data_IF_795440336863
#
_entry.id   IF_795440336863
#
_cell.length_a   1.000
_cell.length_b   1.000
_cell.length_c   1.000
_cell.angle_alpha   90.00
_cell.angle_beta   90.00
_cell.angle_gamma   90.00
#
_symmetry.space_group_name_H-M   'P 1'
#
loop_
_entity.id
_entity.type
_entity.pdbx_description
1 polymer ?
#
# COMPACT_ATOMS: atom_id res chain seq x y z
N UNK A 1 8.42 -30.07 13.69
CA UNK A 1 7.82 -30.55 12.63
C UNK A 1 9.05 -29.67 11.16
N UNK A 2 8.62 -30.08 10.21
CA UNK A 2 10.36 -29.91 9.29
C UNK A 2 9.24 -29.05 8.46
N UNK A 3 9.77 -28.40 7.46
CA UNK A 3 9.45 -27.57 6.55
C UNK A 3 8.89 -28.50 5.02
N UNK A 4 7.98 -28.25 4.81
CA UNK A 4 8.22 -28.56 3.01
C UNK A 4 8.32 -27.86 2.14
N UNK A 5 9.22 -27.89 0.92
CA UNK A 5 10.20 -27.75 -0.23
C UNK A 5 9.16 -28.46 -1.51
N UNK A 6 9.26 -27.09 -1.66
CA UNK A 6 8.00 -27.47 -3.50
C UNK A 6 9.18 -26.81 -4.45
N UNK A 7 10.52 -27.47 -5.29
CA UNK A 7 10.92 -27.38 -6.11
C UNK A 7 10.62 -27.51 -7.75
N UNK A 8 10.51 -26.71 -8.75
CA UNK A 8 10.80 -26.88 -9.96
C UNK A 8 12.39 -26.52 -10.37
N UNK A 9 12.88 -27.25 -11.23
CA UNK A 9 14.36 -27.10 -12.01
C UNK A 9 14.19 -26.84 -13.40
N UNK A 10 14.80 -25.85 -14.29
CA UNK A 10 14.83 -25.78 -15.51
C UNK A 10 16.24 -25.42 -15.50
N UNK A 11 17.05 -25.98 -15.84
CA UNK A 11 17.79 -25.82 -16.42
C UNK A 11 18.97 -24.97 -17.37
N UNK A 12 19.22 -23.62 -17.80
CA UNK A 12 19.69 -23.02 -19.01
C UNK A 12 21.10 -23.72 -19.15
N UNK A 13 21.89 -23.60 -20.50
CA UNK A 13 22.52 -23.04 -21.02
C UNK A 13 23.31 -22.23 -20.72
N UNK A 14 24.12 -21.86 -20.16
CA UNK A 14 24.84 -20.67 -19.87
C UNK A 14 24.77 -19.36 -20.28
N UNK A 15 24.24 -18.86 -18.98
CA UNK A 15 23.66 -17.42 -18.97
C UNK A 15 24.23 -17.18 -17.98
N UNK A 16 24.47 -15.42 -17.38
CA UNK A 16 25.36 -15.17 -16.51
C UNK A 16 24.64 -14.94 -15.38
N UNK A 17 25.54 -15.30 -14.33
CA UNK A 17 24.19 -15.76 -12.76
C UNK A 17 23.56 -14.64 -12.87
N UNK A 18 22.05 -14.84 -12.48
CA UNK A 18 21.32 -13.97 -12.04
C UNK A 18 21.50 -13.72 -10.75
N UNK A 19 22.11 -12.85 -10.12
CA UNK A 19 22.33 -12.75 -8.55
C UNK A 19 20.85 -12.07 -8.43
N UNK A 20 20.88 -13.21 -7.59
CA UNK A 20 19.12 -12.40 -6.44
C UNK A 20 19.83 -12.08 -5.22
N UNK A 21 19.33 -10.83 -5.12
CA UNK A 21 19.40 -9.51 -4.03
C UNK A 21 18.58 -9.46 -3.34
N UNK A 22 18.18 -9.92 -1.82
CA UNK A 22 17.20 -9.77 -0.85
C UNK A 22 17.55 -8.55 0.06
N UNK A 23 16.36 -7.73 -0.41
CA UNK A 23 16.30 -6.98 0.75
C UNK A 23 15.23 -7.25 1.49
N UNK A 24 15.49 -6.58 3.08
CA UNK A 24 14.50 -6.72 4.00
C UNK A 24 14.33 -5.22 3.98
N UNK A 25 12.79 -4.89 3.79
CA UNK A 25 12.01 -3.78 3.49
C UNK A 25 11.39 -3.19 4.90
N UNK A 26 10.25 -4.57 5.58
CA UNK A 26 10.22 -3.91 6.57
C UNK A 26 9.98 -5.71 7.28
N UNK A 27 9.84 -5.96 8.37
CA UNK A 27 9.25 -6.47 9.58
C UNK A 27 8.51 -6.61 10.61
N UNK A 28 7.65 -7.45 11.07
CA UNK A 28 6.99 -7.29 12.42
C UNK A 28 7.08 -6.00 13.54
N UNK A 29 8.50 -5.71 13.58
CA UNK A 29 9.54 -4.81 14.34
C UNK A 29 9.38 -3.32 13.97
N UNK A 30 9.44 -3.47 12.69
CA UNK A 30 9.15 -2.21 11.82
C UNK A 30 8.50 -0.89 12.52
N UNK A 31 7.27 -1.53 12.44
CA UNK A 31 6.26 -0.51 12.56
C UNK A 31 5.36 -1.31 13.97
N UNK A 32 5.57 -2.06 14.43
CA UNK A 32 4.50 -2.73 15.11
C UNK A 32 5.19 -3.91 16.29
N UNK A 33 5.92 -3.17 17.64
CA UNK A 33 6.51 -4.00 18.28
C UNK A 33 5.72 -5.58 19.40
N UNK A 34 4.62 -5.51 18.88
CA UNK A 34 3.80 -6.28 19.17
C UNK A 34 3.71 -7.46 17.93
N UNK A 35 3.98 -7.24 16.57
CA UNK A 35 3.38 -7.44 15.29
C UNK A 35 2.43 -7.40 14.43
N UNK A 36 1.95 -7.72 13.42
CA UNK A 36 1.33 -6.84 12.36
C UNK A 36 1.19 -8.25 11.42
N UNK A 37 0.20 -7.48 10.13
CA UNK A 37 -0.20 -8.21 8.96
C UNK A 37 0.13 -6.81 7.93
N UNK A 38 1.01 -7.49 6.92
CA UNK A 38 1.28 -6.74 6.02
C UNK A 38 0.41 -7.11 4.93
N UNK A 39 -0.13 -6.26 3.76
CA UNK A 39 -0.86 -6.47 2.75
C UNK A 39 0.26 -6.87 1.61
N UNK A 40 0.27 -7.33 0.05
CA UNK A 40 0.82 -7.62 -0.36
C UNK A 40 1.29 -6.14 -1.16
N UNK A 41 2.49 -6.17 -1.41
CA UNK A 41 3.19 -5.26 -1.97
C UNK A 41 2.58 -4.51 -3.33
N UNK A 42 3.27 -3.57 -3.39
CA UNK A 42 3.25 -2.91 -5.24
C UNK A 42 4.55 -2.49 -4.90
N UNK A 43 4.98 -2.68 -6.29
CA UNK A 43 6.28 -2.32 -6.78
C UNK A 43 6.30 -1.63 -8.10
N UNK A 44 7.24 -0.43 -8.54
CA UNK A 44 7.42 0.16 -9.04
C UNK A 44 9.09 0.72 -9.71
N UNK A 45 9.74 0.35 -10.54
CA UNK A 45 11.25 1.20 -10.17
C UNK A 45 12.20 0.95 -9.54
N UNK A 46 12.00 -0.35 -8.65
CA UNK A 46 12.71 -0.11 -7.21
C UNK A 46 12.15 0.08 -6.20
N UNK A 47 11.08 0.82 -6.28
CA UNK A 47 10.17 1.23 -5.17
C UNK A 47 9.30 0.12 -4.38
N UNK A 48 9.06 0.02 -3.72
CA UNK A 48 8.45 -1.06 -2.50
C UNK A 48 6.89 0.49 -1.89
N UNK A 49 5.76 0.06 -2.29
CA UNK A 49 4.89 0.09 -1.43
C UNK A 49 3.98 -0.88 -0.77
N UNK A 50 3.88 -0.87 0.83
CA UNK A 50 2.30 -1.52 1.12
C UNK A 50 1.73 -1.21 2.23
N UNK A 51 0.80 -1.97 2.42
CA UNK A 51 -0.37 -1.43 3.77
C UNK A 51 0.00 -2.59 4.87
N UNK A 52 0.14 -2.03 6.16
CA UNK A 52 0.21 -2.72 7.34
C UNK A 52 -0.39 -2.00 8.52
N UNK A 53 -1.06 -3.61 9.00
CA UNK A 53 -1.84 -3.02 10.61
C UNK A 53 -1.59 -3.91 11.38
N UNK A 54 -1.72 -3.24 12.71
CA UNK A 54 -0.91 -3.99 13.84
C UNK A 54 -2.50 -4.80 14.64
N UNK A 55 -2.45 -5.52 15.78
CA UNK A 55 -3.32 -5.97 16.45
C UNK A 55 -4.13 -5.07 17.26
N UNK A 56 -4.04 -3.86 17.11
CA UNK A 56 -4.74 -3.48 17.94
C UNK A 56 -5.57 -1.93 17.65
N UNK A 57 -5.21 -2.49 15.69
CA UNK A 57 -5.84 -1.50 14.67
C UNK A 57 -4.89 -0.40 13.91
N UNK A 58 -4.02 0.41 14.76
CA UNK A 58 -3.27 1.25 14.21
C UNK A 58 -3.09 0.31 12.54
N UNK A 59 -3.13 1.22 11.66
CA UNK A 59 -2.63 0.95 10.17
C UNK A 59 -2.20 2.06 9.40
N UNK A 60 -1.49 1.73 8.34
CA UNK A 60 -0.44 2.62 7.50
C UNK A 60 -0.21 2.35 6.36
N UNK A 61 0.08 3.18 5.49
CA UNK A 61 0.58 2.85 4.06
C UNK A 61 1.42 3.85 4.16
N UNK A 62 2.98 2.67 3.49
CA UNK A 62 4.37 2.95 3.87
C UNK A 62 4.62 2.73 2.50
N UNK A 63 5.97 4.01 2.24
CA UNK A 63 6.49 3.82 0.91
C UNK A 63 8.23 3.54 1.03
N UNK A 64 9.36 2.43 0.38
CA UNK A 64 10.21 2.43 0.28
C UNK A 64 10.36 3.31 -0.97
N UNK A 65 11.33 4.67 -1.43
CA UNK A 65 11.96 4.65 -2.47
C UNK A 65 13.44 4.15 -3.00
N UNK A 66 13.87 3.49 -4.07
CA UNK A 66 15.15 3.21 -4.35
C UNK A 66 16.34 4.24 -3.28
N UNK A 67 17.31 3.59 -1.64
CA UNK A 67 18.17 4.28 -1.78
C UNK A 67 17.51 5.22 -0.51
N UNK A 68 16.09 4.95 -0.45
CA UNK A 68 15.88 6.14 0.72
C UNK A 68 15.11 5.30 1.78
N UNK A 69 15.04 5.75 3.08
CA UNK A 69 14.73 4.97 4.15
C UNK A 69 13.10 4.89 4.02
N UNK A 70 12.66 4.04 5.04
CA UNK A 70 11.27 3.51 4.43
C UNK A 70 10.06 4.74 5.24
N UNK A 71 9.24 5.18 4.61
CA UNK A 71 8.45 6.27 4.66
C UNK A 71 6.82 5.93 5.41
N UNK A 72 6.67 6.24 6.25
CA UNK A 72 4.88 6.75 6.61
C UNK A 72 4.23 7.45 5.58
N UNK A 73 3.50 6.97 4.75
CA UNK A 73 2.78 7.87 3.38
C UNK A 73 1.31 8.71 4.05
N UNK A 74 1.04 7.41 4.87
CA UNK A 74 0.06 8.14 5.65
C UNK A 74 -0.72 6.89 6.71
N UNK A 75 -0.87 7.26 8.26
CA UNK A 75 -1.65 6.62 8.82
C UNK A 75 -2.71 6.63 9.81
N UNK A 76 -3.51 5.63 10.58
CA UNK A 76 -4.71 6.34 11.10
C UNK A 76 -4.87 7.32 12.08
N UNK A 77 -3.54 8.18 12.34
CA UNK A 77 -2.81 9.59 12.83
C UNK A 77 -3.19 10.91 12.47
N UNK A 78 -3.49 10.74 11.17
CA UNK A 78 -3.35 11.30 10.11
C UNK A 78 -4.91 12.14 9.35
N UNK A 79 -5.15 13.24 9.19
CA UNK A 79 -6.58 13.64 9.07
C UNK A 79 -6.67 13.70 7.28
N UNK A 80 -8.16 13.07 7.16
CA UNK A 80 -8.56 12.99 5.99
C UNK A 80 -8.66 14.18 5.48
N UNK A 81 -7.69 14.10 3.95
CA UNK A 81 -7.79 15.86 2.99
C UNK A 81 -8.75 15.95 3.13
N UNK A 82 -9.27 17.54 3.49
CA UNK A 82 -10.33 17.85 3.25
C UNK A 82 -11.95 17.89 4.27
N UNK A 83 -11.60 16.68 5.02
CA UNK A 83 -12.12 16.72 6.49
C UNK A 83 -11.66 16.76 7.69
N UNK A 84 -12.59 16.76 8.75
CA UNK A 84 -11.64 16.73 9.88
C UNK A 84 -11.84 15.96 10.95
N UNK A 85 -11.92 14.14 10.09
CA UNK A 85 -11.90 13.19 11.14
C UNK A 85 -10.72 12.52 10.48
N UNK A 86 -10.40 11.45 11.05
CA UNK A 86 -8.98 11.14 10.58
C UNK A 86 -9.09 9.33 9.80
N UNK A 87 -7.98 9.18 9.07
CA UNK A 87 -8.16 7.86 8.71
C UNK A 87 -8.61 6.84 9.71
N UNK A 88 -9.12 5.67 9.51
CA UNK A 88 -9.51 4.56 10.49
C UNK A 88 -9.08 3.19 10.14
N UNK A 89 -8.68 3.20 8.43
CA UNK A 89 -8.96 2.13 8.14
C UNK A 89 -7.90 1.99 7.16
N UNK A 90 -7.03 1.11 6.26
CA UNK A 90 -6.31 1.22 4.44
C UNK A 90 -6.71 -0.44 3.95
N UNK A 91 -8.21 -0.15 3.27
CA UNK A 91 -8.39 -1.50 3.00
C UNK A 91 -7.16 -2.14 2.37
N UNK A 92 -6.93 -2.95 1.81
CA UNK A 92 -5.95 -3.70 0.95
C UNK A 92 -4.47 -3.18 0.07
N UNK A 93 -4.20 -3.89 -0.69
CA UNK A 93 -2.72 -3.15 -1.66
C UNK A 93 -3.00 -1.66 -1.86
N UNK A 94 -2.08 -0.84 -1.66
CA UNK A 94 -1.75 0.27 -2.58
C UNK A 94 -1.17 0.08 -3.67
N UNK A 95 -1.66 1.00 -4.80
CA UNK A 95 -0.70 1.09 -6.28
C UNK A 95 0.20 1.88 -6.07
N UNK A 96 1.41 1.84 -6.84
CA UNK A 96 2.45 2.52 -6.82
C UNK A 96 3.24 2.39 -7.90
N UNK A 97 3.24 4.14 -8.86
CA UNK A 97 3.83 4.20 -9.84
C UNK A 97 4.84 5.63 -9.88
N UNK A 98 5.96 5.45 -10.03
CA UNK A 98 6.81 6.40 -9.90
C UNK A 98 6.84 7.20 -8.80
N UNK A 99 7.07 6.51 -7.64
CA UNK A 99 7.02 7.35 -6.11
C UNK A 99 5.70 8.21 -5.98
N UNK A 100 4.48 7.85 -6.77
CA UNK A 100 3.25 8.45 -6.22
C UNK A 100 2.33 6.76 -5.45
N UNK A 101 1.43 6.98 -4.89
CA UNK A 101 0.94 5.91 -3.95
C UNK A 101 -0.73 6.33 -3.91
N UNK A 102 -1.54 5.33 -4.87
CA UNK A 102 -2.79 5.44 -4.95
C UNK A 102 -3.25 4.17 -4.07
N UNK A 103 -4.06 4.87 -3.35
CA UNK A 103 -4.48 3.55 -1.72
C UNK A 103 -6.26 3.97 -1.38
N UNK A 104 -6.51 2.91 -1.26
CA UNK A 104 -7.98 2.80 -0.35
C UNK A 104 -7.87 3.33 1.87
N UNK A 105 -8.87 4.21 1.81
CA UNK A 105 -8.87 4.47 2.69
C UNK A 105 -10.39 4.60 3.61
N UNK A 106 -10.75 4.46 4.73
CA UNK A 106 -12.18 4.92 5.48
C UNK A 106 -11.82 5.67 6.56
N UNK A 107 -13.43 6.89 7.09
CA UNK A 107 -12.83 7.28 8.40
C UNK A 107 -13.93 6.05 9.30
N UNK A 108 -13.65 6.70 10.51
CA UNK A 108 -14.27 5.65 11.71
C UNK A 108 -16.06 5.60 11.12
N UNK A 109 -16.62 6.03 9.82
CA UNK A 109 -17.87 5.78 9.74
C UNK A 109 -18.33 4.77 9.09
N UNK A 110 -16.73 4.40 8.52
CA UNK A 110 -17.05 3.57 7.59
C UNK A 110 -17.08 4.02 6.00
N UNK A 111 -16.94 5.23 5.82
CA UNK A 111 -17.10 5.85 4.34
C UNK A 111 -15.82 6.02 4.02
N UNK A 112 -15.79 5.21 2.48
CA UNK A 112 -14.44 4.91 1.91
C UNK A 112 -14.33 5.91 0.94
N UNK A 113 -12.75 5.81 0.44
CA UNK A 113 -12.53 7.17 -0.81
C UNK A 113 -11.39 6.12 -0.96
N UNK A 114 -10.81 7.02 -2.38
CA UNK A 114 -9.56 6.80 -2.95
C UNK A 114 -8.81 8.18 -2.71
N UNK A 115 -7.49 7.72 -2.64
CA UNK A 115 -6.58 8.52 -2.06
C UNK A 115 -5.09 8.71 -2.89
N UNK A 116 -4.40 9.87 -3.15
CA UNK A 116 -3.67 9.53 -4.11
C UNK A 116 -2.27 10.63 -3.33
N UNK A 117 -1.06 10.17 -2.89
CA UNK A 117 0.20 10.28 -2.58
C UNK A 117 0.83 11.33 -3.74
N UNK A 118 1.12 11.93 -4.27
CA UNK A 118 1.84 12.76 -5.21
C UNK A 118 3.10 12.56 -5.19
N UNK A 119 4.03 12.12 -4.24
CA UNK A 119 5.46 12.38 -3.48
C UNK A 119 5.45 13.51 -2.85
N UNK A 120 4.32 14.66 -2.44
CA UNK A 120 4.54 15.53 -1.24
C UNK A 120 3.35 15.66 -0.45
N UNK A 121 2.24 15.41 -1.18
CA UNK A 121 1.18 15.71 -0.19
C UNK A 121 0.07 14.25 -0.76
N UNK A 122 -0.92 14.66 0.12
CA UNK A 122 -2.28 13.69 0.31
C UNK A 122 -3.75 14.31 -0.83
N UNK A 123 -4.16 13.67 -1.65
CA UNK A 123 -5.25 14.34 -2.29
C UNK A 123 -6.33 13.30 -2.40
N UNK A 124 -7.52 14.07 -2.25
CA UNK A 124 -8.77 12.91 -2.57
C UNK A 124 -8.78 12.68 -4.08
N UNK A 125 -8.95 11.56 -4.63
CA UNK A 125 -9.30 11.07 -5.80
C UNK A 125 -10.74 11.06 -5.89
N UNK A 126 -11.36 9.97 -5.51
CA UNK A 126 -13.16 9.68 -5.01
C UNK A 126 -12.87 9.52 -3.64
N UNK A 127 -14.15 10.69 -2.91
CA UNK A 127 -14.89 9.79 -1.94
C UNK A 127 -16.42 10.16 -1.99
N UNK A 128 -17.18 9.84 -0.76
CA UNK A 128 -19.04 9.70 -0.89
C UNK A 128 -18.77 11.34 -1.45
N UNK A 129 -18.39 12.45 -1.09
CA UNK A 129 -18.77 13.49 -1.30
C UNK A 129 -18.22 13.74 -3.00
N UNK A 130 -17.57 13.37 -3.59
CA UNK A 130 -17.05 13.37 -4.75
C UNK A 130 -18.08 12.86 -6.10
N UNK A 131 -18.69 11.25 -5.53
CA UNK A 131 -19.47 10.08 -6.25
C UNK A 131 -20.26 9.72 -5.03
N UNK A 132 -21.09 9.35 -5.05
CA UNK A 132 -21.50 8.70 -3.93
C UNK A 132 -21.57 6.86 -4.42
N UNK A 133 -20.38 6.48 -3.46
CA UNK A 133 -19.84 5.73 -3.29
C UNK A 133 -19.76 4.50 -2.00
N UNK A 134 -20.45 3.67 -2.66
CA UNK A 134 -20.49 2.70 -1.41
C UNK A 134 -19.21 1.41 -1.00
N UNK A 135 -19.09 1.19 -2.04
CA UNK A 135 -17.61 0.38 -2.26
C UNK A 135 -16.51 0.56 -3.39
N UNK A 136 -15.11 0.64 -2.78
CA UNK A 136 -14.03 0.78 -3.76
C UNK A 136 -12.90 -0.22 -3.85
N UNK A 137 -12.42 -0.61 -5.10
CA UNK A 137 -11.86 -1.61 -5.11
C UNK A 137 -10.40 -1.34 -5.14
N UNK A 138 -9.54 -2.43 -5.03
CA UNK A 138 -7.89 -1.84 -5.49
C UNK A 138 -7.48 -0.63 -6.35
N UNK A 139 -7.21 0.39 -6.21
CA UNK A 139 -6.96 1.07 -7.59
C UNK A 139 -5.51 0.74 -7.94
N UNK A 140 -5.98 1.35 -9.37
CA UNK A 140 -4.49 0.72 -10.51
C UNK A 140 -3.98 2.24 -10.72
N UNK A 141 -2.88 2.79 -10.85
CA UNK A 141 -1.82 3.89 -10.84
C UNK A 141 -1.43 3.68 -12.47
N UNK A 142 -0.79 4.32 -12.98
CA UNK A 142 -0.25 4.89 -13.97
C UNK A 142 0.19 5.56 -14.51
N UNK A 143 1.38 6.32 -14.63
CA UNK A 143 1.47 7.85 -15.03
C UNK A 143 0.53 8.98 -14.48
N UNK A 144 0.59 8.86 -13.46
CA UNK A 144 -0.36 9.69 -12.54
C UNK A 144 -1.97 9.52 -12.55
N UNK A 145 -2.41 8.56 -13.31
CA UNK A 145 -3.57 8.57 -13.73
C UNK A 145 -4.29 7.35 -12.75
N UNK A 146 -5.13 7.18 -11.79
CA UNK A 146 -5.73 6.58 -10.74
C UNK A 146 -6.77 6.14 -11.44
N UNK A 147 -6.79 4.47 -11.68
CA UNK A 147 -8.53 3.91 -11.93
C UNK A 147 -8.59 3.38 -10.86
N UNK A 148 -9.82 2.99 -10.99
CA UNK A 148 -10.66 1.94 -9.50
C UNK A 148 -11.94 1.73 -9.97
N UNK A 149 -12.93 0.53 -9.69
CA UNK A 149 -13.82 0.45 -9.85
C UNK A 149 -14.84 0.73 -8.47
N UNK A 150 -15.54 1.65 -8.31
CA UNK A 150 -16.90 1.67 -7.77
C UNK A 150 -18.11 1.48 -7.65
N UNK A 151 -18.86 1.09 -6.73
CA UNK A 151 -20.47 1.33 -7.22
C UNK A 151 -21.16 2.15 -6.20
N UNK A 152 -22.02 2.62 -6.92
CA UNK A 152 -23.06 3.64 -6.11
C UNK A 152 -24.12 2.85 -5.33
N UNK A 153 -24.93 3.39 -4.73
CA UNK A 153 -26.15 3.14 -4.37
C UNK A 153 -27.39 3.16 -5.27
#
# INVERSE_FOLDING_TARGET
MAPVLIAALVAPPAASEVGIHFQRIADSDTFFPEGGIFFPPSLSAGSVAFTAVDFVGASGVYLQLPDQPLETVVDTTMAIPGGVENFFAFPGPPALDGGQVAFRGSDGLGFGGIYLYNGESLAVVANKATVDLSITTDPALSMGHVAFRAFGT
#
